data_IF_416161047671
#
_entry.id   IF_416161047671
#
_cell.length_a   1.000
_cell.length_b   1.000
_cell.length_c   1.000
_cell.angle_alpha   90.00
_cell.angle_beta   90.00
_cell.angle_gamma   90.00
#
_symmetry.space_group_name_H-M   'P 1'
#
loop_
_entity.id
_entity.type
_entity.pdbx_description
1 polymer ?
#
# COMPACT_ATOMS: atom_id res chain seq x y z
N UNK A 1 21.07 -13.79 5.95
CA UNK A 1 20.10 -12.42 6.77
C UNK A 1 18.63 -12.73 6.94
N UNK A 2 18.68 -12.22 8.25
CA UNK A 2 17.38 -12.66 8.67
C UNK A 2 16.21 -12.42 7.85
N UNK A 3 15.31 -13.42 7.07
CA UNK A 3 14.42 -12.51 5.75
C UNK A 3 12.87 -12.01 7.33
N UNK A 4 12.73 -12.54 8.14
CA UNK A 4 11.73 -12.67 9.11
C UNK A 4 11.11 -10.95 9.31
N UNK A 5 11.91 -10.26 9.92
CA UNK A 5 11.25 -8.60 9.15
C UNK A 5 10.91 -8.13 7.72
N UNK A 6 10.92 -8.80 6.93
CA UNK A 6 10.38 -8.42 5.08
C UNK A 6 9.13 -9.42 5.57
N UNK A 7 9.21 -10.60 6.02
CA UNK A 7 8.21 -11.52 6.03
C UNK A 7 6.60 -11.16 6.86
N UNK A 8 7.37 -10.21 7.99
CA UNK A 8 6.38 -9.51 8.89
C UNK A 8 6.00 -8.00 8.47
N UNK A 9 6.84 -7.46 7.37
CA UNK A 9 6.29 -6.64 6.66
C UNK A 9 5.18 -6.63 6.03
N UNK A 10 5.55 -7.62 5.20
CA UNK A 10 4.96 -8.68 4.10
C UNK A 10 3.14 -8.60 4.33
N UNK A 11 3.05 -9.46 5.80
CA UNK A 11 2.15 -9.82 6.52
C UNK A 11 1.27 -8.56 6.78
N UNK A 12 1.78 -8.05 7.23
CA UNK A 12 1.09 -6.51 7.89
C UNK A 12 0.90 -5.56 6.86
N UNK A 13 1.03 -5.27 5.49
CA UNK A 13 0.77 -4.74 4.56
C UNK A 13 -0.59 -5.62 3.50
N UNK A 14 0.03 -6.95 4.33
CA UNK A 14 -1.44 -7.62 3.53
C UNK A 14 -3.18 -7.95 4.65
N UNK A 15 -2.40 -7.50 5.27
CA UNK A 15 -3.87 -7.56 6.65
C UNK A 15 -4.11 -6.24 6.07
N UNK A 16 -3.38 -5.34 6.55
CA UNK A 16 -4.12 -3.76 6.16
C UNK A 16 -4.98 -3.45 4.77
N UNK A 17 -4.21 -4.02 3.82
CA UNK A 17 -4.61 -3.75 2.40
C UNK A 17 -6.15 -4.93 2.31
N UNK A 18 -5.94 -5.79 3.18
CA UNK A 18 -7.05 -6.49 3.46
C UNK A 18 -8.29 -5.93 4.24
N UNK A 19 -8.13 -5.82 5.01
CA UNK A 19 -9.09 -4.70 6.15
C UNK A 19 -9.32 -3.40 5.42
N UNK A 20 -8.23 -2.73 4.68
CA UNK A 20 -8.94 -1.50 4.22
C UNK A 20 -10.00 -1.51 2.91
N UNK A 21 -9.33 -2.96 1.80
CA UNK A 21 -10.17 -3.32 0.85
C UNK A 21 -11.53 -3.52 1.10
N UNK A 22 -11.73 -4.56 2.40
CA UNK A 22 -12.81 -5.21 2.77
C UNK A 22 -13.60 -3.96 2.97
N UNK A 23 -13.19 -2.88 3.71
CA UNK A 23 -13.72 -1.60 4.52
C UNK A 23 -14.49 -1.30 3.14
N UNK A 24 -14.02 -0.48 2.00
CA UNK A 24 -14.00 -0.25 1.07
C UNK A 24 -14.96 -0.58 0.04
N UNK A 25 -15.33 -2.25 0.20
CA UNK A 25 -16.17 -2.85 -0.72
C UNK A 25 -17.55 -3.21 0.08
N UNK A 26 -17.49 -3.46 1.55
CA UNK A 26 -18.58 -3.50 2.49
C UNK A 26 -19.48 -2.53 2.50
N UNK A 27 -18.51 -0.83 2.87
CA UNK A 27 -18.69 -0.23 4.10
C UNK A 27 -18.05 1.37 3.59
N UNK A 28 -18.57 1.57 2.11
CA UNK A 28 -17.81 2.82 1.76
C UNK A 28 -17.98 4.21 2.54
N UNK A 29 -19.55 3.98 3.05
CA UNK A 29 -19.87 5.28 3.28
C UNK A 29 -19.13 5.57 4.82
N UNK A 30 -19.10 4.84 5.72
CA UNK A 30 -17.80 4.74 7.04
C UNK A 30 -16.73 5.15 7.00
N UNK A 31 -16.13 4.50 5.49
CA UNK A 31 -14.42 4.82 5.25
C UNK A 31 -14.79 6.42 4.76
N UNK A 32 -15.83 7.16 3.86
CA UNK A 32 -15.48 8.31 3.83
C UNK A 32 -15.89 8.96 4.73
N UNK A 33 -16.66 8.67 5.83
CA UNK A 33 -16.43 9.30 7.24
C UNK A 33 -15.52 9.50 7.68
N UNK A 34 -15.06 8.46 8.08
CA UNK A 34 -13.75 8.27 8.70
C UNK A 34 -12.49 9.28 7.80
N UNK A 35 -12.05 9.60 6.86
CA UNK A 35 -11.34 10.33 6.56
C UNK A 35 -11.93 11.94 5.68
N UNK A 36 -13.06 12.45 6.08
CA UNK A 36 -13.92 13.48 6.32
C UNK A 36 -14.30 13.76 4.81
N UNK A 37 -14.82 12.84 3.59
CA UNK A 37 -14.86 13.47 2.85
C UNK A 37 -16.40 13.29 2.87
N UNK A 38 -17.10 14.49 2.52
CA UNK A 38 -18.31 15.00 2.51
C UNK A 38 -19.11 14.94 1.32
N UNK A 39 -20.25 14.03 1.06
CA UNK A 39 -21.53 13.91 -0.41
C UNK A 39 -20.33 13.65 -1.10
N UNK A 40 -20.06 12.29 -1.02
CA UNK A 40 -18.89 11.52 -1.96
C UNK A 40 -20.55 10.87 -3.34
N UNK A 41 -20.36 10.94 -4.46
CA UNK A 41 -21.24 10.69 -4.90
C UNK A 41 -21.50 9.44 -5.24
N UNK A 42 -22.49 8.59 -5.62
CA UNK A 42 -22.59 7.03 -5.64
C UNK A 42 -21.64 6.51 -6.48
N UNK A 43 -21.51 7.79 -8.08
CA UNK A 43 -20.41 6.90 -8.59
C UNK A 43 -19.10 6.34 -8.14
N UNK A 44 -18.69 7.81 -6.93
CA UNK A 44 -17.33 7.77 -6.20
C UNK A 44 -16.96 6.73 -5.43
N UNK A 45 -18.58 6.16 -5.05
CA UNK A 45 -18.58 5.20 -3.95
C UNK A 45 -18.27 3.62 -4.55
N UNK A 46 -19.15 3.75 -5.74
CA UNK A 46 -18.79 2.60 -7.05
C UNK A 46 -16.95 2.33 -7.17
N UNK A 47 -16.29 3.27 -7.60
CA UNK A 47 -14.56 3.20 -7.95
C UNK A 47 -14.21 2.71 -6.65
N UNK A 48 -14.40 3.50 -5.50
CA UNK A 48 -13.77 3.30 -4.12
C UNK A 48 -14.32 1.48 -3.90
N UNK A 49 -15.31 1.40 -3.62
CA UNK A 49 -15.42 -0.46 -3.95
C UNK A 49 -14.28 -1.09 -5.13
N UNK A 50 -14.58 -0.50 -6.49
CA UNK A 50 -13.71 -1.44 -7.30
C UNK A 50 -12.02 -1.37 -6.72
N UNK A 51 -11.61 -0.13 -6.11
CA UNK A 51 -10.49 -0.02 -5.40
C UNK A 51 -10.29 -1.15 -4.29
N UNK A 52 -11.11 -1.11 -3.40
CA UNK A 52 -10.90 -2.25 -2.71
C UNK A 52 -10.84 -3.75 -3.25
N UNK A 53 -11.35 -3.89 -4.24
CA UNK A 53 -11.07 -4.97 -4.71
C UNK A 53 -10.15 -5.87 -5.43
N UNK A 54 -9.09 -4.42 -5.56
CA UNK A 54 -7.95 -4.15 -6.14
C UNK A 54 -6.82 -4.40 -4.60
N UNK A 55 -7.40 -3.92 -3.88
CA UNK A 55 -6.48 -4.08 -2.18
C UNK A 55 -6.78 -5.38 -1.90
N UNK A 56 -7.73 -6.00 -1.97
CA UNK A 56 -8.26 -6.98 -1.34
C UNK A 56 -7.44 -8.37 -2.42
N UNK A 57 -7.31 -8.14 -3.32
CA UNK A 57 -7.03 -9.35 -4.14
C UNK A 57 -4.93 -8.91 -4.19
N UNK A 58 -4.77 -7.77 -3.97
CA UNK A 58 -3.17 -7.35 -3.66
C UNK A 58 -3.01 -7.90 -2.52
N UNK A 59 -3.51 -8.45 -1.40
CA UNK A 59 -3.54 -8.57 0.37
C UNK A 59 -3.09 -10.10 -0.04
N UNK A 60 -3.52 -11.10 -1.00
CA UNK A 60 -3.76 -12.45 -1.25
C UNK A 60 -2.35 -12.10 -1.99
N UNK A 61 -1.79 -11.89 -3.03
CA UNK A 61 -0.15 -11.48 -3.55
C UNK A 61 0.86 -10.93 -2.36
N UNK A 62 0.77 -10.20 -1.31
CA UNK A 62 1.53 -10.10 0.04
C UNK A 62 1.66 -11.26 0.95
N UNK A 63 0.46 -11.95 1.08
CA UNK A 63 0.54 -12.56 2.17
C UNK A 63 1.01 -13.95 1.33
N UNK A 64 0.93 -14.32 -0.12
CA UNK A 64 1.68 -15.58 -0.63
C UNK A 64 3.21 -14.90 -0.77
N UNK A 65 3.94 -13.50 -1.18
CA UNK A 65 5.42 -13.49 -0.89
C UNK A 65 5.69 -13.75 0.89
N UNK A 66 4.74 -13.12 1.31
CA UNK A 66 5.37 -13.61 2.86
C UNK A 66 5.84 -15.20 2.95
N UNK A 67 5.71 -15.94 2.72
CA UNK A 67 6.18 -17.40 2.63
C UNK A 67 7.46 -17.44 2.52
N UNK A 68 8.12 -16.95 1.02
CA UNK A 68 9.22 -16.34 0.41
C UNK A 68 9.78 -15.75 -0.13
N UNK A 69 9.95 -14.88 0.43
CA UNK A 69 10.05 -13.37 0.26
C UNK A 69 11.31 -13.02 -1.13
N UNK A 70 12.47 -13.81 -0.61
CA UNK A 70 13.25 -13.84 -1.94
C UNK A 70 12.71 -14.43 -3.44
N UNK A 71 12.02 -15.39 -3.08
CA UNK A 71 11.36 -16.30 -4.63
C UNK A 71 10.52 -14.96 -4.97
N UNK A 72 9.94 -14.31 -4.32
CA UNK A 72 8.78 -13.25 -4.55
C UNK A 72 9.09 -12.11 -4.61
N UNK A 73 10.65 -11.40 -4.66
CA UNK A 73 10.95 -10.06 -4.94
C UNK A 73 10.39 -9.33 -5.48
N UNK A 74 9.61 -9.49 -6.56
CA UNK A 74 8.50 -8.93 -7.71
C UNK A 74 7.59 -8.01 -6.52
N UNK A 75 6.78 -8.83 -5.81
CA UNK A 75 5.64 -8.51 -4.57
C UNK A 75 6.26 -7.37 -3.53
N UNK A 76 7.81 -7.60 -3.30
CA UNK A 76 8.44 -6.36 -2.48
C UNK A 76 8.44 -4.94 -3.28
N UNK A 77 9.38 -5.20 -4.56
CA UNK A 77 8.89 -3.97 -5.48
C UNK A 77 7.75 -3.30 -5.81
N UNK A 78 6.49 -4.24 -5.75
CA UNK A 78 5.57 -3.71 -5.91
C UNK A 78 5.30 -2.50 -4.66
N UNK A 79 5.61 -3.47 -3.57
CA UNK A 79 5.33 -2.36 -2.38
C UNK A 79 5.66 -1.26 -2.55
N UNK A 80 7.27 -1.14 -2.33
CA UNK A 80 7.67 -0.09 -2.62
C UNK A 80 7.21 1.04 -4.22
N UNK A 81 6.87 0.34 -5.11
CA UNK A 81 6.45 1.19 -6.14
C UNK A 81 5.19 2.08 -6.02
N UNK A 82 4.64 0.89 -4.97
CA UNK A 82 3.28 1.41 -4.78
C UNK A 82 3.13 2.58 -3.82
N UNK A 83 3.91 2.40 -2.91
CA UNK A 83 3.40 2.96 -1.40
C UNK A 83 4.45 4.39 -2.31
N UNK A 84 5.50 4.72 -2.94
CA UNK A 84 5.97 5.80 -3.75
C UNK A 84 5.13 6.33 -4.54
N UNK A 85 4.33 6.10 -5.24
CA UNK A 85 3.12 6.27 -6.13
C UNK A 85 1.84 6.86 -5.01
N UNK A 86 1.62 6.38 -4.20
CA UNK A 86 0.43 6.64 -3.10
C UNK A 86 1.09 7.65 -2.86
N UNK A 87 1.93 8.20 -2.47
CA UNK A 87 2.96 9.19 -1.55
C UNK A 87 2.73 10.66 -2.49
N UNK A 88 3.24 10.27 -3.52
CA UNK A 88 3.34 11.34 -4.99
C UNK A 88 2.00 11.59 -5.09
N UNK A 89 1.35 10.75 -5.35
CA UNK A 89 -0.23 11.04 -5.50
C UNK A 89 -1.30 11.74 -4.62
N UNK A 90 -0.78 10.99 -3.35
CA UNK A 90 -1.36 12.17 -2.34
C UNK A 90 -0.58 13.68 -1.94
N UNK A 91 0.52 13.72 -2.58
CA UNK A 91 1.13 14.92 -2.48
C UNK A 91 0.98 16.07 -3.41
N UNK A 92 0.72 15.61 -4.89
CA UNK A 92 0.00 16.15 -5.69
C UNK A 92 -1.54 16.67 -5.47
N UNK A 93 -2.37 15.53 -4.75
CA UNK A 93 -4.07 16.13 -4.93
C UNK A 93 -4.00 17.07 -2.98
N UNK A 94 -2.78 17.26 -2.29
CA UNK A 94 -2.69 18.45 -1.45
C UNK A 94 -2.46 19.60 -1.93
N UNK A 95 -1.61 19.62 -2.62
CA UNK A 95 -0.75 20.62 -3.25
C UNK A 95 -1.85 21.25 -4.44
N UNK A 96 -2.60 20.56 -5.32
CA UNK A 96 -3.94 21.13 -6.13
C UNK A 96 -4.73 21.46 -5.56
N UNK A 97 -5.10 21.06 -3.69
CA UNK A 97 -6.05 21.86 -2.85
C UNK A 97 -7.52 20.52 -3.16
N UNK A 98 -7.44 19.35 -3.85
CA UNK A 98 -8.29 18.85 -4.22
C UNK A 98 -8.50 17.83 -2.86
N UNK A 99 -7.63 17.52 -1.83
CA UNK A 99 -7.63 16.89 -0.56
C UNK A 99 -7.06 17.89 0.78
N UNK A 100 -7.73 17.61 1.55
CA UNK A 100 -6.97 18.36 2.94
C UNK A 100 -5.96 17.34 3.92
N UNK A 101 -5.24 17.96 4.07
CA UNK A 101 -4.41 16.77 4.78
C UNK A 101 -5.00 16.27 5.69
N UNK A 102 -6.19 16.15 6.73
CA UNK A 102 -6.67 15.48 7.08
C UNK A 102 -7.59 14.17 6.16
N UNK A 103 -7.94 14.47 5.60
CA UNK A 103 -7.93 13.62 3.77
C UNK A 103 -7.37 12.52 3.74
N UNK A 104 -5.96 13.22 2.93
CA UNK A 104 -4.81 12.19 2.55
C UNK A 104 -3.63 12.17 3.57
N UNK A 105 -3.40 12.86 4.22
CA UNK A 105 -2.16 12.84 4.89
C UNK A 105 -1.73 11.63 5.84
N UNK A 106 -2.94 10.66 6.35
CA UNK A 106 -2.86 9.57 7.11
C UNK A 106 -2.36 8.64 6.02
N UNK A 107 -2.84 8.75 4.75
CA UNK A 107 -2.49 7.77 3.50
C UNK A 107 -1.24 8.15 3.16
N UNK A 108 -0.90 9.13 3.38
CA UNK A 108 0.66 9.98 2.47
C UNK A 108 1.72 9.37 3.55
N UNK A 109 1.43 9.42 4.69
CA UNK A 109 2.55 8.93 6.11
C UNK A 109 2.75 7.26 5.85
N UNK A 110 1.60 6.96 5.64
CA UNK A 110 1.32 5.39 6.18
C UNK A 110 2.11 5.03 4.71
N UNK A 111 1.93 5.25 3.04
CA UNK A 111 2.74 4.69 2.51
C UNK A 111 3.62 5.48 2.40
N UNK A 112 4.52 6.45 2.37
CA UNK A 112 6.05 6.69 2.72
C UNK A 112 6.63 5.92 3.94
N UNK A 113 6.42 5.74 5.32
CA UNK A 113 6.86 4.79 6.26
C UNK A 113 6.70 3.10 5.54
N UNK A 114 6.28 2.66 4.69
CA UNK A 114 5.41 1.09 4.44
C UNK A 114 6.90 1.51 3.19
N UNK A 115 7.19 2.28 1.86
CA UNK A 115 8.25 1.88 1.36
C UNK A 115 9.27 2.04 1.68
N UNK A 116 9.55 2.92 2.79
CA UNK A 116 10.92 3.28 3.71
C UNK A 116 11.19 1.47 4.32
N UNK A 117 10.24 0.65 4.97
CA UNK A 117 10.53 -0.42 5.22
C UNK A 117 10.54 -1.28 4.11
N UNK A 118 10.34 -1.11 3.40
CA UNK A 118 10.49 -2.00 2.10
C UNK A 118 11.91 -2.22 1.55
N UNK A 119 12.36 -0.78 1.62
CA UNK A 119 13.42 -0.64 0.97
C UNK A 119 14.75 -0.58 1.92
N UNK A 120 14.41 -0.55 3.47
CA UNK A 120 15.29 -0.80 4.23
C UNK A 120 16.09 -2.71 5.02
N UNK A 121 14.65 -3.06 4.47
CA UNK A 121 14.65 -4.64 4.31
C UNK A 121 14.74 -5.28 3.05
N UNK A 122 15.33 -4.33 2.34
CA UNK A 122 15.01 -4.74 0.75
C UNK A 122 16.66 -6.05 0.79
N UNK A 123 16.47 -7.22 0.33
CA UNK A 123 17.15 -7.82 0.38
C UNK A 123 18.14 -7.71 -0.64
N UNK A 124 19.53 -6.89 -0.21
CA UNK A 124 20.41 -6.70 -0.93
C UNK A 124 21.42 -7.72 -1.60
N UNK A 125 21.79 -8.25 -2.73
CA UNK A 125 22.87 -9.58 -2.63
C UNK A 125 23.82 -8.46 -2.43
N UNK A 126 24.66 -8.43 -0.58
CA UNK A 126 25.83 -8.29 -0.67
C UNK A 126 26.83 -9.68 -0.25
N UNK A 127 27.70 -9.84 -1.50
CA UNK A 127 28.82 -9.98 -1.26
C UNK A 127 29.21 -10.83 -3.04
N UNK A 128 29.72 -9.82 -3.48
CA UNK A 128 30.66 -10.36 -4.66
C UNK A 128 30.30 -11.27 -6.29
N UNK A 129 28.95 -10.75 -6.51
CA UNK A 129 29.14 -11.01 -7.80
C UNK A 129 28.11 -10.38 -8.30
N UNK A 130 28.55 -9.49 -9.81
CA UNK A 130 27.65 -8.89 -10.98
C UNK A 130 26.30 -9.23 -10.85
N UNK A 131 25.90 -7.98 -10.88
CA UNK A 131 24.27 -7.70 -12.49
C UNK A 131 25.05 -6.90 -12.97
N UNK A 132 25.74 -6.99 -13.64
CA UNK A 132 25.71 -6.27 -15.15
C UNK A 132 24.65 -5.51 -15.56
N UNK A 133 24.30 -4.04 -15.80
CA UNK A 133 23.04 -3.52 -16.63
C UNK A 133 22.27 -4.49 -17.68
#
# INVERSE_FOLDING_TARGET
MKLTPLRYLLLWDALLLFLLGAALILMPREVQRVFQFKDLSPAISYILGLWGCVLATLAVGYFVAARDPVKHILWVQIGIARGVLECIAGIVYLARGITSFQQSGLGIILAGLIALAYIAFYPRQRDGAALAV
#
